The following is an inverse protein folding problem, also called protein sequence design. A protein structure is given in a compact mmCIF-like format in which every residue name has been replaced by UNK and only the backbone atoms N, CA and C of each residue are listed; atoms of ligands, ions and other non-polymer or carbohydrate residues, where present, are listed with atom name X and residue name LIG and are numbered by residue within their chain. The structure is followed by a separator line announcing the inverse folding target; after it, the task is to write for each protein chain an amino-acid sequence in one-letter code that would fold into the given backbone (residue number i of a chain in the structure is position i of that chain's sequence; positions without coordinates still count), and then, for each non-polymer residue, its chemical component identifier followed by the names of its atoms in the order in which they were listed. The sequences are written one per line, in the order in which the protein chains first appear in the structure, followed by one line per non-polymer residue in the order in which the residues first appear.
data_IF_772753702915
#
_entry.id   IF_772753702915
#
_cell.length_a   1.000
_cell.length_b   1.000
_cell.length_c   1.000
_cell.angle_alpha   90.00
_cell.angle_beta   90.00
_cell.angle_gamma   90.00
#
_symmetry.space_group_name_H-M   'P 1'
#
loop_
_entity.id
_entity.type
_entity.pdbx_description
1 polymer ?
#
# COMPACT_ATOMS: atom_id res chain seq x y z
N UNK A 1 30.86 9.79 -2.13
CA UNK A 1 28.83 9.51 -3.21
C UNK A 1 28.32 11.06 -2.12
N UNK A 2 27.92 12.28 -3.27
CA UNK A 2 27.65 13.38 -3.01
C UNK A 2 26.36 13.56 -2.10
N UNK A 3 25.96 14.45 -0.82
CA UNK A 3 25.04 14.33 -0.15
C UNK A 3 23.69 14.27 -0.57
N UNK A 4 23.32 15.06 -1.45
CA UNK A 4 22.38 15.12 -2.64
C UNK A 4 21.69 14.07 -3.08
N UNK A 5 22.64 12.76 -3.70
CA UNK A 5 22.70 11.80 -4.50
C UNK A 5 21.82 11.31 -3.28
N UNK A 6 22.47 10.87 -1.79
CA UNK A 6 22.33 9.58 -0.69
C UNK A 6 20.98 9.78 -0.66
N UNK A 7 20.33 11.38 -0.30
CA UNK A 7 19.26 11.68 0.16
C UNK A 7 17.87 10.91 -0.66
N UNK A 8 18.32 11.34 -2.07
CA UNK A 8 17.40 11.07 -3.17
C UNK A 8 17.51 9.45 -3.55
N UNK A 9 18.81 8.82 -3.60
CA UNK A 9 18.67 7.02 -3.26
C UNK A 9 17.80 6.70 -2.15
N UNK A 10 17.99 7.09 -0.68
CA UNK A 10 17.37 6.77 0.28
C UNK A 10 15.66 6.93 -0.10
N UNK A 11 15.46 8.28 -0.29
CA UNK A 11 13.72 7.99 -1.24
C UNK A 11 13.46 7.06 -1.93
N UNK A 12 14.17 6.86 -2.85
CA UNK A 12 14.09 5.58 -3.86
C UNK A 12 13.59 4.36 -2.97
N UNK A 13 14.98 4.31 -2.55
CA UNK A 13 14.50 3.06 -1.46
C UNK A 13 13.77 2.37 -0.36
N UNK A 14 13.42 3.67 0.08
CA UNK A 14 12.22 3.77 1.38
C UNK A 14 10.96 3.94 0.48
N UNK A 15 10.60 4.17 -0.83
CA UNK A 15 9.46 4.22 -1.67
C UNK A 15 9.27 3.12 -2.11
N UNK A 16 10.35 2.59 -2.34
CA UNK A 16 10.35 0.95 -3.08
C UNK A 16 9.51 0.08 -1.87
N UNK A 17 10.38 0.20 -0.49
CA UNK A 17 9.84 -0.41 0.38
C UNK A 17 8.36 -0.40 0.57
N UNK A 18 8.01 0.95 0.55
CA UNK A 18 6.32 1.13 1.08
C UNK A 18 5.42 0.23 -0.72
N UNK A 19 5.88 0.13 -1.74
CA UNK A 19 5.56 -0.48 -2.37
C UNK A 19 5.51 -2.00 -2.33
N UNK A 20 5.95 -2.57 -1.53
CA UNK A 20 6.50 -4.06 -1.47
C UNK A 20 5.41 -4.28 0.31
N UNK A 21 5.40 -3.69 0.93
CA UNK A 21 4.81 -4.09 2.34
C UNK A 21 3.19 -4.28 2.42
N UNK A 22 2.67 -4.58 1.00
CA UNK A 22 1.08 -4.97 1.12
C UNK A 22 1.03 -6.00 0.58
N UNK A 23 2.15 -6.81 -0.03
CA UNK A 23 2.27 -7.75 -0.78
C UNK A 23 1.69 -8.95 -0.05
N UNK A 24 2.43 -8.92 0.94
CA UNK A 24 1.94 -10.54 1.81
C UNK A 24 0.37 -10.63 2.10
N UNK A 25 0.24 -9.42 3.03
CA UNK A 25 -1.58 -8.93 3.57
C UNK A 25 -2.19 -9.20 2.61
N UNK A 26 -1.98 -8.93 1.25
CA UNK A 26 -2.74 -8.88 0.20
C UNK A 26 -2.29 -9.96 -0.76
N UNK A 27 -1.95 -10.79 -0.38
CA UNK A 27 -1.84 -12.40 -1.04
C UNK A 27 -2.55 -12.26 -1.95
N UNK A 28 -4.05 -12.47 -1.23
CA UNK A 28 -5.13 -13.09 -2.06
C UNK A 28 -5.77 -12.38 -3.71
N UNK A 29 -4.68 -11.01 -3.65
CA UNK A 29 -5.53 -10.31 -4.78
C UNK A 29 -4.95 -11.00 -6.26
N UNK A 30 -4.06 -11.80 -6.05
CA UNK A 30 -3.06 -12.44 -7.34
C UNK A 30 -3.27 -13.99 -6.84
N UNK A 31 -2.97 -14.21 -5.99
CA UNK A 31 -2.50 -16.07 -5.55
C UNK A 31 -3.65 -16.70 -4.82
N UNK A 32 -4.93 -16.21 -4.86
CA UNK A 32 -6.61 -16.50 -4.52
C UNK A 32 -6.44 -17.84 -4.30
N UNK A 33 -6.33 -18.74 -5.28
CA UNK A 33 -6.60 -20.18 -5.51
C UNK A 33 -5.28 -20.93 -5.02
N UNK A 34 -4.19 -20.18 -4.99
CA UNK A 34 -2.85 -21.35 -4.35
C UNK A 34 -3.32 -20.84 -2.81
N UNK A 35 -3.83 -19.67 -2.25
CA UNK A 35 -3.98 -19.79 -0.79
C UNK A 35 -5.45 -21.06 -0.49
N UNK A 36 -5.41 -21.19 -1.29
CA UNK A 36 -7.11 -22.32 -0.57
C UNK A 36 -6.23 -23.91 -1.34
N UNK A 37 -5.39 -24.14 -2.74
CA UNK A 37 -4.97 -25.13 -2.54
C UNK A 37 -3.34 -25.65 -1.80
N UNK A 38 -2.72 -24.31 -1.62
CA UNK A 38 -0.94 -24.48 -1.35
C UNK A 38 -2.00 -24.64 0.71
N UNK A 39 -2.67 -23.85 1.24
CA UNK A 39 -2.53 -23.72 2.83
C UNK A 39 -3.70 -24.63 3.29
N UNK A 40 -4.57 -25.34 2.31
CA UNK A 40 -5.90 -26.14 2.78
C UNK A 40 -6.92 -25.07 3.41
N UNK A 41 -6.96 -24.04 2.81
CA UNK A 41 -8.08 -22.66 3.37
C UNK A 41 -9.05 -22.58 2.32
N UNK A 42 -10.25 -22.46 3.02
CA UNK A 42 -11.45 -22.13 3.18
C UNK A 42 -11.79 -20.58 2.55
N UNK A 43 -12.66 -20.48 1.60
CA UNK A 43 -12.86 -19.01 1.47
C UNK A 43 -13.40 -17.97 2.84
N UNK A 44 -14.13 -18.78 3.56
CA UNK A 44 -14.60 -17.84 4.80
C UNK A 44 -13.40 -17.78 5.75
N UNK A 45 -12.05 -18.47 5.43
CA UNK A 45 -11.06 -18.26 6.71
C UNK A 45 -10.20 -17.44 5.66
N UNK A 46 -10.09 -17.07 4.11
CA UNK A 46 -9.36 -16.22 4.11
C UNK A 46 -10.26 -15.17 4.23
N UNK A 47 -11.68 -14.56 4.24
CA UNK A 47 -11.80 -13.61 4.90
C UNK A 47 -12.15 -13.20 6.56
N UNK A 48 -11.76 -14.48 7.26
CA UNK A 48 -10.88 -14.34 8.37
C UNK A 48 -10.16 -13.14 8.56
N UNK A 49 -9.23 -13.83 8.01
CA UNK A 49 -7.99 -13.50 7.84
C UNK A 49 -7.27 -12.11 7.48
N UNK A 50 -8.50 -11.37 6.42
CA UNK A 50 -8.61 -9.94 5.71
C UNK A 50 -8.91 -9.45 7.04
N UNK A 51 -10.06 -9.54 7.57
CA UNK A 51 -10.88 -9.16 8.52
C UNK A 51 -10.05 -8.91 10.13
N UNK A 52 -9.29 -9.87 10.56
CA UNK A 52 -8.46 -9.58 11.56
C UNK A 52 -7.40 -8.50 11.19
N UNK A 53 -6.76 -8.56 10.00
CA UNK A 53 -5.62 -7.66 9.29
C UNK A 53 -6.45 -5.86 9.35
N UNK A 54 -7.46 -6.41 8.61
CA UNK A 54 -8.22 -4.47 8.50
C UNK A 54 -8.59 -4.21 10.14
N UNK A 55 -9.32 -4.73 10.74
CA UNK A 55 -9.80 -4.09 12.22
C UNK A 55 -8.46 -3.91 12.58
N UNK A 56 -7.59 -4.55 12.74
CA UNK A 56 -6.17 -4.68 13.64
C UNK A 56 -5.70 -3.18 13.45
N UNK A 57 -5.70 -3.11 11.63
CA UNK A 57 -4.96 -1.75 11.63
C UNK A 57 -6.00 -0.29 11.63
N UNK A 58 -7.05 -0.45 11.68
CA UNK A 58 -8.03 0.08 11.95
C UNK A 58 -7.47 0.94 13.26
N UNK A 59 -7.84 0.25 14.44
CA UNK A 59 -7.72 0.18 15.40
C UNK A 59 -6.27 0.50 15.55
N UNK A 60 -5.05 0.01 15.23
CA UNK A 60 -3.71 0.87 15.66
C UNK A 60 -3.44 1.65 14.44
N UNK A 61 -4.37 2.89 13.62
CA UNK A 61 -3.63 3.61 13.50
C UNK A 61 -3.44 4.85 13.89
N UNK A 62 -4.31 5.04 15.28
CA UNK A 62 -4.39 6.56 15.82
C UNK A 62 -3.01 5.89 17.15
N UNK A 63 -3.11 4.57 17.96
CA UNK A 63 -1.35 3.95 18.92
C UNK A 63 -0.66 4.42 18.08
N UNK A 64 -0.86 3.89 16.68
CA UNK A 64 1.07 3.94 15.76
C UNK A 64 1.20 5.24 15.28
N UNK A 65 0.04 6.27 14.91
CA UNK A 65 0.89 7.53 14.98
C UNK A 65 1.39 7.78 16.00
N UNK A 66 0.75 7.47 17.61
CA UNK A 66 1.37 8.67 18.13
C UNK A 66 2.55 7.51 19.08
N UNK A 67 3.25 6.71 18.39
CA UNK A 67 4.08 5.57 18.11
C UNK A 67 4.98 6.53 17.31
N UNK A 68 4.77 6.94 16.06
CA UNK A 68 5.71 7.23 15.01
C UNK A 68 6.38 8.77 15.69
N UNK A 69 5.83 9.39 16.58
CA UNK A 69 6.37 11.11 17.29
C UNK A 69 6.92 10.66 18.57
N UNK A 70 6.82 9.56 19.06
CA UNK A 70 7.73 9.53 20.14
C UNK A 70 9.20 8.80 19.69
N UNK A 71 9.33 7.65 18.74
CA UNK A 71 9.98 6.81 18.41
C UNK A 71 10.83 7.90 17.23
N UNK A 72 12.23 7.31 16.97
CA UNK A 72 12.71 7.26 15.70
C UNK A 72 12.16 6.66 14.78
N UNK A 73 12.37 7.75 13.84
CA UNK A 73 11.40 6.97 12.78
C UNK A 73 12.18 6.15 11.44
N UNK A 74 13.28 6.40 11.74
CA UNK A 74 14.45 5.39 10.87
C UNK A 74 14.32 3.95 11.70
N UNK A 75 14.41 4.00 13.26
CA UNK A 75 14.16 2.67 13.63
C UNK A 75 12.67 2.02 13.59
N UNK A 76 11.74 2.49 13.55
CA UNK A 76 10.08 2.39 13.19
C UNK A 76 10.30 1.61 11.56
N UNK A 77 10.96 1.74 11.04
CA UNK A 77 10.75 1.95 9.57
C UNK A 77 11.83 0.85 9.71
N UNK A 78 13.00 0.35 9.75
CA UNK A 78 13.76 -0.75 9.97
C UNK A 78 13.34 -2.07 10.74
N UNK A 79 12.50 -1.85 12.28
CA UNK A 79 11.38 -2.75 12.88
C UNK A 79 10.57 -3.35 12.41
N UNK A 80 9.51 -2.35 11.56
CA UNK A 80 8.75 -3.00 11.00
C UNK A 80 9.17 -3.87 9.87
N UNK A 81 9.74 -3.38 8.96
CA UNK A 81 10.37 -3.92 7.82
C UNK A 81 11.09 -5.32 8.68
N UNK A 82 12.08 -5.65 9.46
CA UNK A 82 12.24 -7.04 9.67
C UNK A 82 11.42 -7.69 10.35
N UNK A 83 10.18 -7.45 11.01
CA UNK A 83 9.30 -7.77 11.93
C UNK A 83 8.35 -8.64 10.74
N UNK A 84 8.28 -7.93 9.50
CA UNK A 84 7.62 -8.30 7.95
C UNK A 84 8.36 -9.17 7.44
N UNK A 85 9.70 -9.43 7.30
CA UNK A 85 10.48 -10.42 6.74
C UNK A 85 10.18 -11.74 7.70
N UNK A 86 10.06 -12.07 9.10
CA UNK A 86 10.32 -12.56 10.17
C UNK A 86 8.91 -13.48 9.77
N UNK A 87 7.55 -12.46 9.81
CA UNK A 87 6.23 -13.09 9.34
C UNK A 87 5.96 -13.90 8.14
N UNK A 88 6.89 -13.12 7.17
CA UNK A 88 6.84 -14.00 5.42
C UNK A 88 7.64 -15.19 6.09
N UNK A 89 8.34 -15.41 6.46
CA UNK A 89 9.42 -16.68 6.53
C UNK A 89 8.40 -17.73 7.43
N UNK A 90 7.87 -17.49 8.29
CA UNK A 90 7.10 -17.96 9.48
C UNK A 90 5.62 -18.12 8.69
N UNK A 91 4.97 -17.43 7.36
CA UNK A 91 4.17 -17.59 6.63
C UNK A 91 4.49 -18.46 5.61
N UNK A 92 5.90 -18.62 5.44
CA UNK A 92 6.32 -20.05 4.21
C UNK A 92 6.49 -21.11 4.69
N UNK A 93 6.34 -21.27 6.16
CA UNK A 93 6.44 -22.41 6.92
C UNK A 93 5.34 -23.33 6.53
N UNK A 94 4.08 -22.70 5.98
CA UNK A 94 2.58 -23.20 5.91
C UNK A 94 2.13 -23.41 7.51
N UNK A 95 2.18 -22.48 8.20
CA UNK A 95 1.25 -23.05 9.44
C UNK A 95 0.12 -23.08 9.34
N UNK A 96 -0.47 -23.88 9.86
CA UNK A 96 -1.85 -24.09 10.45
C UNK A 96 -2.98 -22.59 10.59
N UNK A 97 -4.12 -22.79 10.53
CA UNK A 97 -4.98 -21.79 10.37
C UNK A 97 -5.57 -20.75 10.97
N UNK A 98 -4.90 -21.09 12.78
CA UNK A 98 -4.84 -20.58 13.76
C UNK A 98 -3.34 -19.53 13.45
N UNK A 99 -2.46 -19.66 13.49
CA UNK A 99 -0.99 -19.11 13.20
C UNK A 99 -0.90 -18.40 11.78
N UNK A 100 -1.95 -18.79 11.06
CA UNK A 100 -2.30 -17.71 9.88
C UNK A 100 -3.02 -16.51 10.68
N UNK A 101 -3.83 -16.64 12.09
CA UNK A 101 -4.40 -15.60 12.46
C UNK A 101 -3.65 -14.58 12.65
N UNK A 102 -2.97 -15.21 14.02
CA UNK A 102 -1.78 -14.50 14.37
C UNK A 102 -0.79 -14.06 13.65
N UNK A 103 -0.63 -14.04 12.34
CA UNK A 103 1.18 -14.13 11.28
C UNK A 103 -0.04 -12.56 10.70
N UNK A 104 -1.23 -12.43 10.47
CA UNK A 104 -2.17 -11.15 9.86
C UNK A 104 -2.26 -10.40 10.84
N UNK A 105 -2.59 -10.39 11.90
CA UNK A 105 -2.99 -9.59 12.76
C UNK A 105 -0.85 -9.18 13.04
N UNK A 106 0.02 -9.76 13.46
CA UNK A 106 1.30 -8.98 13.42
C UNK A 106 1.77 -8.38 12.02
N UNK A 107 1.08 -8.95 10.88
CA UNK A 107 1.60 -8.06 9.90
C UNK A 107 0.84 -6.81 9.96
N UNK A 108 -0.54 -6.78 10.48
CA UNK A 108 -1.07 -5.67 10.81
C UNK A 108 -0.22 -4.72 11.37
N UNK A 109 -0.17 -4.91 12.41
CA UNK A 109 0.92 -4.13 13.42
C UNK A 109 2.33 -3.75 12.92
N UNK A 110 2.83 -4.32 12.02
CA UNK A 110 4.45 -3.92 11.65
C UNK A 110 3.75 -2.78 9.94
N UNK A 111 2.26 -3.21 9.69
CA UNK A 111 1.94 -2.45 7.97
C UNK A 111 1.61 -0.88 8.92
N UNK A 112 1.30 -1.01 9.99
CA UNK A 112 0.78 0.55 10.51
C UNK A 112 2.35 1.30 10.91
N UNK A 113 2.75 0.64 11.69
CA UNK A 113 4.58 1.33 12.31
C UNK A 113 4.92 1.69 10.93
N UNK A 114 5.08 0.41 9.50
CA UNK A 114 5.91 0.95 8.81
C UNK A 114 5.14 2.36 7.89
N UNK A 115 3.87 2.15 7.82
CA UNK A 115 2.92 3.76 7.26
C UNK A 115 3.17 4.74 7.26
N UNK A 116 2.62 5.21 8.62
CA UNK A 116 3.00 6.11 9.65
C UNK A 116 4.15 6.88 9.90
N UNK A 117 5.22 5.94 9.35
CA UNK A 117 7.16 6.41 9.65
C UNK A 117 7.19 6.68 8.12
N UNK A 118 6.63 6.02 7.52
CA UNK A 118 6.97 6.40 5.84
C UNK A 118 6.17 7.47 5.75
N UNK A 119 4.82 7.60 5.77
CA UNK A 119 4.85 9.29 5.43
C UNK A 119 5.30 10.57 6.04
N UNK A 120 5.33 10.00 7.10
CA UNK A 120 6.69 11.28 7.95
C UNK A 120 7.27 11.41 7.20
N UNK A 121 8.50 10.06 6.81
CA UNK A 121 9.61 10.46 6.40
C UNK A 121 9.54 10.77 4.89
N UNK A 122 8.55 10.39 3.87
CA UNK A 122 8.51 11.10 2.66
C UNK A 122 8.33 12.95 2.86
N UNK A 123 7.80 13.46 3.50
CA UNK A 123 7.69 14.93 4.16
C UNK A 123 8.61 15.79 4.01
N UNK A 124 9.72 15.00 4.50
CA UNK A 124 10.77 15.47 4.92
C UNK A 124 11.73 15.60 3.31
N UNK A 125 11.72 14.80 2.26
CA UNK A 125 12.09 15.04 0.89
C UNK A 125 12.25 16.32 0.54
N UNK A 126 10.89 16.89 0.27
CA UNK A 126 10.51 18.02 -0.13
C UNK A 126 10.04 19.56 1.25
N UNK A 127 10.00 20.63 0.25
CA UNK A 127 9.54 21.46 0.92
C UNK A 127 8.38 21.80 0.97
N UNK A 128 7.67 22.42 1.74
CA UNK A 128 6.34 22.46 1.50
C UNK A 128 5.57 22.72 0.53
N UNK A 129 5.63 23.27 -0.81
CA UNK A 129 5.34 24.18 -1.89
C UNK A 129 5.88 22.31 -2.92
N UNK A 130 6.62 21.95 -2.93
CA UNK A 130 7.04 20.63 -3.23
C UNK A 130 6.45 19.36 -2.69
N UNK A 131 5.34 19.36 -1.44
CA UNK A 131 4.82 18.23 -0.93
C UNK A 131 4.01 17.24 -2.14
N UNK A 132 3.05 17.56 -3.14
CA UNK A 132 2.41 17.37 -4.08
C UNK A 132 3.04 16.23 -5.18
N UNK A 133 4.52 16.85 -5.40
CA UNK A 133 5.23 16.31 -6.23
C UNK A 133 5.84 14.93 -5.48
N UNK A 134 6.50 14.89 -4.42
CA UNK A 134 7.00 13.86 -3.43
C UNK A 134 6.02 12.82 -3.59
N UNK A 135 5.05 13.42 -3.12
CA UNK A 135 3.75 12.49 -2.89
C UNK A 135 3.68 11.54 -4.15
N UNK A 136 3.63 12.48 -5.37
CA UNK A 136 3.22 11.96 -6.32
C UNK A 136 4.23 11.18 -7.02
N UNK A 137 5.60 11.51 -7.13
CA UNK A 137 6.55 10.72 -7.10
C UNK A 137 6.32 9.17 -6.55
N UNK A 138 6.46 9.33 -5.13
CA UNK A 138 6.41 8.14 -4.14
C UNK A 138 5.24 7.07 -4.98
N UNK A 139 3.99 7.46 -5.46
CA UNK A 139 3.05 6.67 -5.53
C UNK A 139 3.39 6.31 -6.94
N UNK A 140 3.68 6.79 -7.65
CA UNK A 140 4.51 6.40 -9.33
C UNK A 140 5.27 5.60 -8.84
N UNK A 141 6.72 5.77 -8.21
CA UNK A 141 8.06 4.62 -7.41
C UNK A 141 7.16 3.37 -6.96
N UNK A 142 6.03 3.56 -6.22
CA UNK A 142 5.50 2.51 -5.65
C UNK A 142 4.46 1.16 -6.34
N UNK A 143 4.09 1.86 -7.58
CA UNK A 143 3.15 1.56 -8.62
C UNK A 143 4.50 0.61 -9.51
N UNK A 144 5.18 1.27 -9.57
CA UNK A 144 6.34 0.33 -10.63
C UNK A 144 6.80 -0.70 -9.77
N UNK A 145 7.62 -0.68 -8.30
CA UNK A 145 7.84 -1.40 -7.86
C UNK A 145 6.54 -2.54 -7.22
N UNK A 146 5.37 -2.57 -7.35
CA UNK A 146 4.17 -3.03 -7.26
C UNK A 146 4.16 -3.85 -8.55
N UNK A 147 4.13 -3.44 -9.67
CA UNK A 147 4.16 -3.91 -11.21
C UNK A 147 5.27 -5.28 -10.96
N UNK A 148 6.34 -4.93 -10.97
CA UNK A 148 7.88 -5.63 -11.25
C UNK A 148 7.72 -6.34 -10.24
N UNK A 149 7.35 -6.79 -8.83
CA UNK A 149 7.37 -7.82 -7.94
C UNK A 149 6.46 -8.84 -8.02
N UNK A 150 5.42 -8.48 -8.17
CA UNK A 150 4.34 -9.32 -8.73
C UNK A 150 4.52 -10.10 -10.09
N UNK A 151 5.07 -9.45 -10.89
CA UNK A 151 5.46 -10.01 -12.27
C UNK A 151 6.78 -11.37 -11.65
N UNK A 152 7.55 -11.05 -11.14
CA UNK A 152 8.85 -12.19 -10.82
C UNK A 152 7.85 -13.00 -9.92
N UNK A 153 7.00 -12.67 -8.88
CA UNK A 153 6.83 -13.68 -8.14
C UNK A 153 5.73 -14.52 -9.04
N UNK A 154 4.91 -14.13 -9.76
CA UNK A 154 4.33 -14.85 -10.84
C UNK A 154 5.22 -15.88 -11.36
N UNK A 155 6.21 -15.87 -11.85
CA UNK A 155 7.29 -16.24 -12.87
C UNK A 155 7.89 -17.32 -11.59
N UNK A 156 7.98 -16.97 -10.76
CA UNK A 156 8.36 -18.37 -9.57
C UNK A 156 7.16 -19.08 -9.10
N UNK A 157 6.30 -18.50 -9.21
CA UNK A 157 5.00 -19.23 -9.17
C UNK A 157 4.74 -20.28 -9.91
N UNK A 158 5.03 -19.78 -11.53
CA UNK A 158 4.69 -20.52 -12.53
C UNK A 158 6.44 -21.81 -12.50
N UNK A 159 7.29 -20.91 -11.95
CA UNK A 159 8.45 -22.48 -12.02
C UNK A 159 8.48 -23.23 -11.45
N UNK A 160 7.70 -22.95 -10.05
CA UNK A 160 7.43 -24.47 -9.09
C UNK A 160 6.17 -24.85 -8.82
N UNK A 161 5.85 -24.69 -9.97
CA UNK A 161 4.04 -25.02 -10.22
C UNK A 161 4.01 -26.43 -10.09
N UNK A 162 4.40 -27.27 -10.67
CA UNK A 162 4.90 -28.62 -9.68
C UNK A 162 5.34 -29.03 -8.19
N UNK A 163 5.69 -28.29 -7.50
CA UNK A 163 5.84 -28.23 -6.21
C UNK A 163 4.11 -28.60 -5.26
N UNK A 164 4.21 -29.24 -4.42
CA UNK A 164 3.05 -29.92 -3.48
C UNK A 164 3.10 -28.31 -2.52
N UNK A 165 3.67 -26.99 -3.30
CA UNK A 165 3.22 -26.05 -2.57
C UNK A 165 4.09 -24.72 -3.17
N UNK A 166 3.48 -24.34 -4.16
CA UNK A 166 4.27 -23.53 -5.15
C UNK A 166 4.15 -21.83 -4.25
N UNK A 167 3.41 -21.97 -4.06
CA UNK A 167 3.26 -20.24 -2.46
C UNK A 167 3.99 -20.56 -1.59
N UNK A 168 4.39 -21.46 -1.62
CA UNK A 168 6.04 -20.94 -0.28
C UNK A 168 6.60 -21.15 -1.02
N UNK A 169 7.33 -20.84 -2.12
CA UNK A 169 8.49 -19.91 -2.96
C UNK A 169 8.49 -18.99 -2.85
N UNK A 170 7.02 -18.12 -3.21
CA UNK A 170 6.27 -17.21 -3.65
C UNK A 170 6.41 -16.07 -2.45
N UNK A 171 6.20 -16.75 -1.07
CA UNK A 171 6.42 -16.18 0.36
C UNK A 171 8.18 -15.83 0.76
N UNK A 172 9.01 -17.07 0.51
CA UNK A 172 10.45 -16.84 0.59
C UNK A 172 10.44 -15.86 -0.37
N UNK A 173 10.43 -15.58 -1.80
CA UNK A 173 10.99 -14.66 -2.20
C UNK A 173 10.81 -13.07 -1.90
N UNK A 174 9.71 -13.01 -1.19
CA UNK A 174 8.85 -11.59 -0.05
C UNK A 174 9.62 -11.50 0.21
N UNK A 175 9.64 -12.42 1.43
CA UNK A 175 10.47 -12.87 2.64
C UNK A 175 11.97 -12.17 2.33
N UNK A 176 12.98 -12.67 1.20
CA UNK A 176 14.67 -12.13 0.92
C UNK A 176 14.17 -10.65 0.71
N UNK A 177 13.44 -10.50 -0.16
CA UNK A 177 13.24 -9.10 -0.72
C UNK A 177 12.84 -7.73 0.35
N UNK A 178 12.26 -8.64 1.44
CA UNK A 178 12.07 -7.61 2.56
C UNK A 178 13.20 -7.22 3.54
N UNK A 179 14.40 -8.33 3.30
CA UNK A 179 15.01 -8.48 4.11
C UNK A 179 16.50 -7.46 3.27
N UNK A 180 16.54 -7.79 2.30
CA UNK A 180 17.29 -6.67 1.31
C UNK A 180 16.68 -5.42 1.25
N UNK A 181 15.57 -4.60 1.52
CA UNK A 181 15.41 -3.42 1.60
C UNK A 181 15.22 -3.09 2.70
N UNK A 182 15.01 -4.34 3.87
CA UNK A 182 15.73 -3.23 5.19
C UNK A 182 17.20 -3.05 5.62
N UNK A 183 17.94 -4.13 4.58
CA UNK A 183 19.65 -3.56 4.71
C UNK A 183 19.89 -2.46 4.07
N UNK A 184 19.04 -2.70 2.64
CA UNK A 184 19.47 -1.23 1.35
C UNK A 184 18.68 -0.24 2.83
N UNK A 185 18.08 0.15 3.18
CA UNK A 185 17.33 0.97 4.30
C UNK A 185 17.91 1.25 5.50
N UNK A 186 18.54 0.57 6.09
CA UNK A 186 19.36 0.82 7.30
C UNK A 186 20.96 1.66 6.75
N UNK A 187 21.62 1.27 5.43
CA UNK A 187 22.56 2.00 5.04
C UNK A 187 22.09 3.44 4.38
N UNK A 188 20.87 3.55 3.79
CA UNK A 188 20.78 4.41 3.19
C UNK A 188 19.74 5.74 3.81
N UNK A 189 19.10 5.06 4.88
CA UNK A 189 18.14 6.40 5.49
C UNK A 189 19.17 7.00 6.34
N UNK A 190 18.88 8.25 6.22
CA UNK A 190 19.40 9.20 7.22
C UNK A 190 19.29 8.99 8.67
N UNK A 191 20.79 8.57 9.80
CA UNK A 191 19.93 8.50 11.04
C UNK A 191 18.86 10.12 11.71
N UNK A 192 17.98 9.80 12.41
CA UNK A 192 17.10 10.98 12.61
C UNK A 192 17.70 11.47 13.83
N UNK A 193 18.49 12.88 13.36
CA UNK A 193 19.21 13.68 14.51
C UNK A 193 18.66 14.70 15.31
N UNK A 194 17.26 14.73 14.95
CA UNK A 194 15.96 15.53 15.45
C UNK A 194 15.07 15.16 15.99
N UNK A 195 15.19 14.49 17.23
CA UNK A 195 14.04 14.27 18.49
C UNK A 195 13.29 15.34 18.23
N UNK A 196 12.40 16.09 17.52
CA UNK A 196 11.58 17.17 18.08
C UNK A 196 10.58 15.90 19.27
N UNK A 197 11.26 16.37 20.72
CA UNK A 197 10.77 15.94 21.86
C UNK A 197 9.20 17.10 21.57
N UNK A 198 8.22 16.45 21.06
CA UNK A 198 6.64 17.02 20.87
C UNK A 198 6.52 16.25 22.07
N UNK A 199 6.02 16.42 23.17
CA UNK A 199 5.60 16.07 24.42
C UNK A 199 4.06 15.98 23.98
N UNK A 200 3.45 15.10 23.05
CA UNK A 200 1.99 15.48 22.81
C UNK A 200 1.23 14.55 23.79
N UNK A 201 0.45 15.12 24.73
CA UNK A 201 -0.16 13.74 25.10
C UNK A 201 -1.56 13.51 24.35
N UNK A 202 -2.02 12.24 25.08
CA UNK A 202 -3.24 11.48 24.31
C UNK A 202 -4.14 12.58 24.73
N UNK A 203 -4.58 13.58 25.56
CA UNK A 203 -5.34 14.25 25.15
C UNK A 203 -5.65 15.79 23.92
N UNK A 204 -4.62 15.43 23.79
CA UNK A 204 -3.98 16.50 22.33
C UNK A 204 -4.66 16.04 20.74
N UNK A 205 -4.20 14.47 20.95
CA UNK A 205 -5.04 13.52 20.20
C UNK A 205 -6.24 13.78 19.73
N UNK A 206 -7.10 13.34 21.42
CA UNK A 206 -8.80 13.43 21.19
C UNK A 206 -9.11 15.25 20.97
N UNK A 207 -8.25 16.09 21.37
CA UNK A 207 -8.83 17.37 20.92
C UNK A 207 -8.59 17.60 19.30
N UNK A 208 -7.51 17.06 18.48
CA UNK A 208 -7.57 17.03 17.56
C UNK A 208 -9.22 16.19 16.56
N UNK A 209 -9.78 15.83 17.23
CA UNK A 209 -11.20 14.78 17.19
C UNK A 209 -12.21 16.42 17.14
N UNK A 210 -12.39 17.00 17.92
CA UNK A 210 -12.79 18.22 18.28
C UNK A 210 -13.20 19.37 17.15
N UNK A 211 -12.25 19.01 15.97
CA UNK A 211 -11.60 19.78 15.24
C UNK A 211 -12.10 19.70 14.03
N UNK A 212 -13.47 20.82 13.23
CA UNK A 212 -14.53 20.37 12.19
C UNK A 212 -13.31 19.75 10.78
N UNK A 213 -12.32 20.26 10.81
CA UNK A 213 -11.94 19.91 9.57
C UNK A 213 -11.43 18.86 9.24
N UNK A 214 -10.85 18.11 10.38
CA UNK A 214 -10.16 16.59 10.47
C UNK A 214 -11.59 15.89 9.83
N UNK A 215 -12.83 15.78 10.61
CA UNK A 215 -14.12 15.10 9.75
C UNK A 215 -14.62 15.51 8.42
N UNK A 216 -14.23 16.68 7.94
CA UNK A 216 -14.42 16.83 6.79
C UNK A 216 -13.18 16.39 5.64
N UNK A 217 -11.86 16.49 5.92
CA UNK A 217 -10.86 15.48 5.83
C UNK A 217 -11.01 14.29 5.52
N UNK A 218 -11.60 13.25 6.90
CA UNK A 218 -11.86 12.07 7.17
C UNK A 218 -12.99 11.55 5.68
N UNK A 219 -13.98 12.31 5.53
CA UNK A 219 -15.27 12.11 4.94
C UNK A 219 -14.27 11.69 3.19
N UNK A 220 -13.74 13.43 3.27
CA UNK A 220 -12.78 13.30 1.47
C UNK A 220 -12.30 11.97 1.27
N UNK A 221 -11.52 11.49 2.40
CA UNK A 221 -10.44 10.48 2.23
C UNK A 221 -11.91 8.99 1.97
N UNK A 222 -12.91 9.20 2.59
CA UNK A 222 -14.06 8.00 2.50
C UNK A 222 -14.74 8.26 1.29
N UNK A 223 -14.99 9.15 0.75
CA UNK A 223 -15.33 9.29 -0.63
C UNK A 223 -14.43 8.50 -1.86
N UNK A 224 -12.99 9.40 -1.87
CA UNK A 224 -12.15 9.02 -2.90
C UNK A 224 -12.08 7.19 -2.63
N UNK A 225 -11.61 6.92 -1.43
CA UNK A 225 -11.54 5.20 -1.33
C UNK A 225 -12.81 4.37 -1.47
N UNK A 226 -13.81 5.35 -1.18
CA UNK A 226 -15.16 4.39 -1.78
C UNK A 226 -15.26 3.84 -3.19
N UNK A 227 -15.21 5.31 -4.31
CA UNK A 227 -14.70 5.34 -5.69
C UNK A 227 -13.54 4.29 -6.24
N UNK A 228 -12.36 4.57 -5.15
CA UNK A 228 -11.33 3.43 -5.74
C UNK A 228 -12.02 1.66 -5.51
N UNK A 229 -12.22 1.25 -4.48
CA UNK A 229 -13.32 0.25 -4.11
C UNK A 229 -14.54 -0.14 -5.21
N UNK A 230 -14.94 0.78 -5.81
CA UNK A 230 -16.62 0.55 -6.80
C UNK A 230 -15.32 0.47 -8.36
N UNK A 231 -14.29 0.85 -8.14
CA UNK A 231 -13.57 0.77 -9.67
C UNK A 231 -13.43 -0.33 -9.45
N UNK A 232 -12.95 -1.38 -8.18
CA UNK A 232 -12.18 -3.12 -8.56
C UNK A 232 -13.10 -3.60 -8.90
N UNK A 233 -14.72 -3.34 -9.02
CA UNK A 233 -15.74 -4.07 -9.50
C UNK A 233 -15.43 -3.98 -11.07
N UNK A 234 -14.79 -3.42 -11.85
CA UNK A 234 -14.70 -3.12 -13.21
C UNK A 234 -14.79 -4.09 -13.85
N UNK A 235 -13.95 -4.78 -13.57
CA UNK A 235 -13.28 -6.31 -14.21
C UNK A 235 -14.57 -7.28 -14.48
N UNK A 236 -15.30 -7.03 -13.21
CA UNK A 236 -16.24 -8.40 -13.40
C UNK A 236 -17.99 -7.94 -13.92
N UNK A 237 -17.70 -5.99 -14.39
CA UNK A 237 -18.37 -5.57 -14.98
C UNK A 237 -18.28 -5.66 -16.45
N UNK A 238 -17.04 -5.68 -17.09
CA UNK A 238 -16.44 -5.81 -18.43
C UNK A 238 -16.89 -7.33 -19.04
N UNK A 239 -16.68 -8.10 -17.64
CA UNK A 239 -17.09 -9.80 -18.04
C UNK A 239 -18.66 -9.74 -18.28
N UNK A 240 -19.26 -9.49 -17.07
CA UNK A 240 -20.75 -9.80 -16.93
C UNK A 240 -22.11 -9.08 -18.48
N UNK A 241 -21.17 -7.75 -18.53
CA UNK A 241 -22.30 -6.86 -19.28
C UNK A 241 -21.62 -6.81 -20.47
N UNK A 242 -20.47 -6.59 -21.04
CA UNK A 242 -19.61 -6.20 -21.82
C UNK A 242 -19.47 -7.45 -22.96
N UNK A 243 -19.88 -9.27 -21.79
CA UNK A 243 -19.36 -10.32 -22.68
C UNK A 243 -17.68 -10.35 -22.97
N UNK A 244 -16.49 -9.14 -22.16
CA UNK A 244 -15.14 -9.73 -22.54
C UNK A 244 -14.82 -10.73 -21.92
N UNK A 245 -13.77 -11.10 -22.75
CA UNK A 245 -12.88 -12.59 -21.89
C UNK A 245 -12.09 -12.32 -21.10
N UNK A 246 -11.99 -13.22 -20.53
CA UNK A 246 -11.73 -12.84 -18.60
C UNK A 246 -10.10 -12.80 -18.71
N UNK A 247 -9.00 -12.41 -19.84
CA UNK A 247 -7.76 -12.41 -19.98
C UNK A 247 -7.99 -10.88 -20.13
N UNK A 248 -8.94 -10.64 -21.33
CA UNK A 248 -8.82 -9.22 -22.12
C UNK A 248 -9.22 -8.15 -21.10
N UNK A 249 -10.21 -8.34 -19.79
CA UNK A 249 -10.32 -7.96 -18.84
C UNK A 249 -9.13 -7.68 -17.46
N UNK A 250 -8.60 -8.94 -17.33
CA UNK A 250 -8.01 -8.98 -16.59
C UNK A 250 -6.62 -8.43 -16.87
N UNK A 251 -6.36 -7.74 -18.30
CA UNK A 251 -5.14 -6.60 -18.91
C UNK A 251 -5.77 -5.32 -18.77
N UNK A 252 -7.22 -4.48 -18.92
CA UNK A 252 -7.73 -4.03 -18.83
C UNK A 252 -7.40 -3.60 -17.21
N UNK A 253 -7.83 -4.00 -16.26
CA UNK A 253 -7.67 -4.54 -14.74
C UNK A 253 -6.08 -3.81 -14.42
N UNK A 254 -5.36 -4.80 -14.65
CA UNK A 254 -3.80 -4.35 -14.55
C UNK A 254 -3.16 -3.35 -15.03
N UNK A 255 -3.97 -3.14 -16.25
CA UNK A 255 -3.54 -1.39 -17.24
C UNK A 255 -4.09 -0.33 -15.83
N UNK A 256 -5.35 -0.59 -15.65
CA UNK A 256 -5.89 0.60 -14.58
C UNK A 256 -5.13 0.86 -13.30
N UNK A 257 -4.75 -0.32 -12.63
CA UNK A 257 -4.53 -0.66 -10.96
C UNK A 257 -3.37 -0.43 -11.15
N UNK A 258 -2.09 -0.30 -12.07
CA UNK A 258 -1.28 -0.40 -12.42
C UNK A 258 0.13 0.69 -13.17
N UNK A 259 -0.62 0.77 -14.67
CA UNK A 259 -0.55 1.11 -15.42
C UNK A 259 -0.85 3.11 -15.28
N UNK A 260 -1.92 3.12 -15.29
CA UNK A 260 -1.87 4.68 -14.96
C UNK A 260 -1.48 5.63 -14.15
N UNK A 261 -1.57 4.53 -12.91
CA UNK A 261 -1.33 5.26 -11.45
C UNK A 261 0.51 5.89 -12.01
N UNK A 262 1.09 4.86 -12.68
CA UNK A 262 3.04 5.32 -12.59
C UNK A 262 2.74 6.77 -13.31
N UNK A 263 2.25 6.89 -14.55
CA UNK A 263 1.84 8.59 -14.92
C UNK A 263 1.12 9.39 -14.21
N UNK A 264 0.13 8.61 -14.08
CA UNK A 264 -0.52 9.85 -13.46
C UNK A 264 -0.72 10.68 -11.95
N UNK A 265 0.16 9.84 -10.94
CA UNK A 265 -0.05 10.07 -9.59
C UNK A 265 1.32 11.52 -9.94
N UNK A 266 2.99 11.15 -10.46
CA UNK A 266 3.57 12.14 -10.66
C UNK A 266 3.15 13.50 -11.62
N UNK A 267 2.39 13.29 -12.48
CA UNK A 267 1.56 14.36 -13.30
C UNK A 267 0.42 15.48 -11.88
N UNK A 268 -0.32 14.59 -11.22
CA UNK A 268 -1.50 15.41 -10.71
C UNK A 268 -0.75 15.99 -9.44
N UNK A 269 0.52 15.25 -8.77
CA UNK A 269 1.45 16.00 -7.86
C UNK A 269 1.77 16.97 -8.33
N UNK A 270 2.48 17.19 -9.40
CA UNK A 270 3.29 18.53 -9.79
C UNK A 270 1.82 19.48 -10.11
N UNK A 271 0.93 18.73 -10.53
CA UNK A 271 -0.45 19.97 -11.18
C UNK A 271 -0.45 20.42 -9.93
N UNK A 272 -0.59 19.85 -8.86
CA UNK A 272 -1.10 20.53 -7.01
C UNK A 272 -0.29 21.42 -6.41
N UNK A 273 0.87 20.89 -6.92
CA UNK A 273 2.06 22.31 -6.62
C UNK A 273 1.95 23.42 -7.31
N UNK A 274 1.72 23.75 -8.67
CA UNK A 274 1.37 24.44 -10.01
C UNK A 274 0.34 24.93 -9.07
N UNK A 275 -0.55 24.73 -9.05
CA UNK A 275 -2.59 25.30 -8.54
C UNK A 275 -1.81 25.89 -6.99
N UNK A 276 -0.90 25.23 -6.33
CA UNK A 276 -0.82 26.14 -5.00
C UNK A 276 -2.08 25.44 -4.28
N UNK A 277 -2.98 24.84 -4.25
CA UNK A 277 -3.76 24.47 -3.89
C UNK A 277 -4.52 23.36 -3.70
N UNK A 278 -4.29 22.40 -3.22
CA UNK A 278 -4.73 20.77 -3.03
C UNK A 278 -6.26 20.61 -2.95
N UNK A 279 -7.10 21.62 -2.28
CA UNK A 279 -8.20 21.44 -1.96
C UNK A 279 -8.79 21.96 -3.54
N UNK A 280 -8.56 22.72 -4.33
CA UNK A 280 -8.98 22.88 -6.11
C UNK A 280 -8.55 21.64 -6.58
N UNK A 281 -7.35 21.38 -6.43
CA UNK A 281 -6.93 19.77 -6.85
C UNK A 281 -7.96 18.80 -7.15
N UNK A 282 -8.31 18.54 -5.46
CA UNK A 282 -9.28 17.37 -5.21
C UNK A 282 -10.63 17.42 -5.99
N UNK A 283 -10.96 18.86 -5.97
CA UNK A 283 -12.15 19.04 -6.33
C UNK A 283 -12.15 18.93 -8.08
N UNK A 284 -11.13 19.28 -8.72
CA UNK A 284 -10.83 19.18 -10.05
C UNK A 284 -11.12 17.24 -10.49
N UNK A 285 -10.65 16.84 -9.31
CA UNK A 285 -10.03 15.04 -9.77
C UNK A 285 -11.53 14.50 -9.39
N UNK A 286 -12.50 15.12 -8.33
CA UNK A 286 -13.87 14.79 -7.91
C UNK A 286 -14.71 14.36 -9.08
N UNK A 287 -14.55 15.83 -9.95
CA UNK A 287 -15.60 16.69 -11.36
C UNK A 287 -15.25 15.95 -12.27
N UNK A 288 -13.56 15.20 -12.44
CA UNK A 288 -13.56 14.00 -13.38
C UNK A 288 -14.07 13.02 -13.10
N UNK A 289 -13.91 12.22 -12.15
CA UNK A 289 -14.71 11.43 -11.29
C UNK A 289 -16.09 11.19 -11.96
N UNK A 290 -16.80 12.04 -11.24
CA UNK A 290 -18.11 11.99 -11.51
C UNK A 290 -18.76 12.35 -12.93
N UNK A 291 -18.09 12.82 -13.90
CA UNK A 291 -17.99 12.94 -15.55
C UNK A 291 -17.95 11.35 -15.78
N UNK A 292 -16.63 10.57 -15.53
CA UNK A 292 -16.53 9.07 -15.96
C UNK A 292 -17.06 8.12 -15.49
N UNK A 293 -17.76 8.56 -14.10
CA UNK A 293 -18.95 7.49 -13.26
C UNK A 293 -20.32 7.66 -14.67
N UNK A 294 -20.56 9.25 -14.94
CA UNK A 294 -21.82 9.38 -15.64
C UNK A 294 -21.72 9.19 -16.99
N UNK A 295 -20.77 9.04 -17.52
CA UNK A 295 -20.38 7.95 -18.77
C UNK A 295 -20.49 6.82 -18.93
N UNK A 296 -19.85 6.17 -17.50
CA UNK A 296 -20.47 4.44 -17.66
C UNK A 296 -21.78 4.13 -17.18
N UNK A 297 -22.76 4.85 -16.75
CA UNK A 297 -24.06 4.88 -16.09
C UNK A 297 -24.76 4.76 -17.56
N UNK A 298 -24.48 5.66 -19.12
CA UNK A 298 -25.04 6.28 -19.65
C UNK A 298 -24.42 4.83 -21.22
N UNK A 299 -23.59 4.52 -21.09
CA UNK A 299 -23.08 3.63 -22.01
C UNK A 299 -24.17 2.39 -21.77
N UNK A 300 -24.74 2.31 -22.91
CA UNK A 300 -25.69 0.85 -22.82
C UNK A 300 -25.13 -0.01 -22.60
N UNK A 301 -25.32 -1.38 -22.00
CA UNK A 301 -24.62 -2.53 -21.85
C UNK A 301 -25.11 -3.52 -23.32
N UNK A 302 -24.45 -3.89 -23.96
CA UNK A 302 -24.90 -4.81 -24.88
C UNK A 302 -25.45 -6.02 -24.15
N UNK A 303 -27.18 -6.66 -24.59
CA UNK A 303 -27.98 -6.78 -24.68
C UNK A 303 -27.08 -8.27 -24.50
#
# INVERSE_FOLDING_TARGET
MNAKAKKWIGFIVLTLAAGLIYRVPYLKTVFYDNMISDFALTNTQIGILMSVYSLTKTVLYIPGGILADRFDNRKMLLGSTALLAVLTFWYAAVPGFFMLEVIYFLLAVSNVLFWVSFVKAVRLFGTEDEQGSVFGYSEGIRAVAGLLINFAALGILGYYISSTCPLRYVLIFYGVVYVIMGVAMFFLLPKDNKRENVATSLKDYLNVLKVPGVWLVAILVLCAYSVQVAAEYTTTYLTTVFGMGAVSAGIVATIRSYGIGIFSAPIIGKISDKVGSYTKTLIGLFAVEMILGAVLILIPGQP
#
